data_IF_899424183748
#
_entry.id   IF_899424183748
#
_cell.length_a   1.000
_cell.length_b   1.000
_cell.length_c   1.000
_cell.angle_alpha   90.00
_cell.angle_beta   90.00
_cell.angle_gamma   90.00
#
_symmetry.space_group_name_H-M   'P 1'
#
loop_
_entity.id
_entity.type
_entity.pdbx_description
1 polymer ?
#
# COMPACT_ATOMS: atom_id res chain seq x y z
N UNK A 1 -16.90 -7.27 6.36
CA UNK A 1 -16.89 -5.72 7.42
C UNK A 1 -18.15 -6.28 7.65
N UNK A 2 -17.95 -5.92 9.20
CA UNK A 2 -19.19 -6.60 10.55
C UNK A 2 -19.69 -4.86 10.68
N UNK A 3 -21.05 -5.10 10.95
CA UNK A 3 -21.93 -3.70 11.79
C UNK A 3 -21.45 -4.28 13.61
N UNK A 4 -21.50 -3.55 14.04
CA UNK A 4 -21.18 -3.82 15.61
C UNK A 4 -22.47 -2.65 16.09
N UNK A 5 -22.36 -1.66 16.11
CA UNK A 5 -24.11 -0.79 16.06
C UNK A 5 -24.38 0.28 15.02
N UNK A 6 -25.23 0.87 15.28
CA UNK A 6 -26.09 2.03 14.01
C UNK A 6 -24.99 2.57 13.37
N UNK A 7 -23.96 2.81 14.19
CA UNK A 7 -22.88 4.05 13.31
C UNK A 7 -21.67 2.90 13.35
N UNK A 8 -21.24 2.04 14.22
CA UNK A 8 -19.82 1.75 14.23
C UNK A 8 -19.95 0.51 13.80
N UNK A 9 -18.75 0.08 12.61
CA UNK A 9 -18.48 -1.17 12.09
C UNK A 9 -16.91 -1.48 12.18
N UNK A 10 -16.44 -2.50 12.12
CA UNK A 10 -15.19 -3.39 11.81
C UNK A 10 -14.78 -4.03 10.77
N UNK A 11 -13.63 -4.08 10.00
CA UNK A 11 -13.19 -4.69 9.30
C UNK A 11 -11.75 -5.60 9.22
N UNK A 12 -11.22 -5.98 8.46
CA UNK A 12 -10.26 -5.44 7.47
C UNK A 12 -9.59 -6.18 6.44
N UNK A 13 -8.51 -6.11 5.79
CA UNK A 13 -7.97 -6.69 4.53
C UNK A 13 -6.47 -7.37 5.00
N UNK A 14 -6.56 -8.19 4.06
CA UNK A 14 -5.53 -9.72 4.09
C UNK A 14 -5.14 -9.68 2.33
N UNK A 15 -3.82 -8.86 2.28
CA UNK A 15 -3.00 -8.84 0.92
C UNK A 15 -1.98 -10.00 0.78
N UNK A 16 -2.13 -10.68 -0.26
CA UNK A 16 -1.00 -11.35 -0.47
C UNK A 16 -0.86 -11.51 -2.20
N UNK A 17 0.52 -10.91 -2.27
CA UNK A 17 0.98 -10.89 -3.94
C UNK A 17 2.37 -11.33 -4.41
N UNK A 18 2.56 -12.20 -5.45
CA UNK A 18 3.67 -12.19 -6.47
C UNK A 18 3.77 -11.52 -7.59
N UNK A 19 5.24 -11.44 -7.67
CA UNK A 19 5.51 -11.17 -9.46
C UNK A 19 4.61 -11.82 -10.26
N UNK A 20 4.30 -13.06 -10.15
CA UNK A 20 3.25 -13.72 -11.31
C UNK A 20 1.97 -13.66 -11.35
N UNK A 21 1.33 -12.80 -10.22
CA UNK A 21 -0.36 -12.46 -10.21
C UNK A 21 -0.38 -11.11 -10.24
N UNK A 22 0.52 -9.98 -10.78
CA UNK A 22 -0.04 -8.78 -11.00
C UNK A 22 0.05 -8.48 -12.55
N UNK A 23 -1.06 -8.20 -13.14
CA UNK A 23 -1.57 -8.40 -14.39
C UNK A 23 -0.64 -6.64 -14.92
N UNK A 24 -0.19 -5.52 -14.09
CA UNK A 24 0.61 -4.61 -15.29
C UNK A 24 2.12 -4.68 -14.25
N UNK A 25 2.99 -4.60 -15.64
CA UNK A 25 4.81 -4.03 -15.21
C UNK A 25 4.56 -2.73 -14.71
N UNK A 26 5.08 -2.36 -13.30
CA UNK A 26 5.73 -1.23 -13.42
C UNK A 26 7.26 -1.50 -13.03
N UNK A 27 7.69 -0.79 -14.75
CA UNK A 27 9.14 -0.91 -14.88
C UNK A 27 10.29 -0.96 -13.83
N UNK A 28 10.10 -0.65 -12.62
CA UNK A 28 10.96 -0.33 -12.16
C UNK A 28 11.91 -1.40 -10.84
N UNK A 29 11.47 -2.58 -10.58
CA UNK A 29 11.74 -3.59 -10.13
C UNK A 29 11.82 -5.38 -10.92
N UNK A 30 12.69 -5.73 -11.02
CA UNK A 30 12.17 -6.62 -11.68
C UNK A 30 13.33 -8.23 -11.05
N UNK A 31 12.23 -9.10 -10.63
CA UNK A 31 12.46 -10.60 -10.08
C UNK A 31 12.02 -10.88 -9.30
N UNK A 32 11.82 -11.83 -8.57
CA UNK A 32 10.79 -12.16 -7.77
C UNK A 32 10.93 -12.10 -5.99
N UNK A 33 9.70 -11.39 -6.25
CA UNK A 33 8.78 -10.46 -5.14
C UNK A 33 7.74 -11.12 -4.62
N UNK A 34 7.33 -10.69 -3.72
CA UNK A 34 6.76 -11.16 -2.33
C UNK A 34 6.04 -10.26 -1.64
N UNK A 35 4.78 -9.85 -1.33
CA UNK A 35 3.99 -9.15 -0.96
C UNK A 35 3.03 -9.28 -0.07
N UNK A 36 3.05 -10.09 1.45
CA UNK A 36 2.14 -9.38 2.56
C UNK A 36 1.46 -8.21 3.06
N UNK A 37 0.35 -8.07 3.24
CA UNK A 37 -0.42 -7.07 3.88
C UNK A 37 -1.75 -7.25 4.78
N UNK A 38 -1.44 -6.66 5.98
CA UNK A 38 -2.63 -6.58 6.53
C UNK A 38 -3.48 -5.28 6.84
N UNK A 39 -4.51 -5.02 7.10
CA UNK A 39 -4.98 -3.63 7.24
C UNK A 39 -6.70 -3.08 7.73
N UNK A 40 -6.02 -4.05 9.72
CA UNK A 40 -7.69 -3.87 10.62
C UNK A 40 -7.57 -2.21 10.30
N UNK A 41 -9.25 -2.22 10.01
CA UNK A 41 -9.99 -0.95 9.80
C UNK A 41 -11.52 -0.91 10.83
N UNK A 42 -11.66 0.45 11.59
CA UNK A 42 -12.86 0.71 12.17
C UNK A 42 -13.34 1.88 11.50
N UNK A 43 -14.44 1.86 11.01
CA UNK A 43 -15.55 2.73 10.26
C UNK A 43 -16.25 3.22 11.20
N UNK A 44 -17.07 4.48 10.77
CA UNK A 44 -17.90 5.36 11.80
C UNK A 44 -18.98 5.70 10.40
N UNK A 45 -20.22 5.30 10.25
CA UNK A 45 -21.07 5.65 9.59
C UNK A 45 -21.48 7.35 9.62
N UNK A 46 -21.35 8.38 8.82
CA UNK A 46 -21.64 9.41 8.72
C UNK A 46 -23.27 9.89 8.79
N UNK A 47 -24.17 9.25 7.65
CA UNK A 47 -25.32 9.02 7.62
C UNK A 47 -26.22 7.47 8.00
N UNK A 48 -26.27 6.63 9.12
CA UNK A 48 -26.44 5.60 9.25
C UNK A 48 -27.88 5.30 8.82
N UNK A 49 -28.57 6.04 8.19
CA UNK A 49 -30.31 5.84 7.77
C UNK A 49 -30.09 6.13 6.52
N UNK A 50 -29.21 6.78 5.88
CA UNK A 50 -29.18 6.95 4.24
C UNK A 50 -29.10 6.06 3.52
N UNK A 51 -29.56 5.45 2.24
CA UNK A 51 -29.47 4.58 1.22
C UNK A 51 -27.98 4.35 0.99
N UNK A 52 -27.42 5.45 0.86
CA UNK A 52 -25.81 5.32 0.12
C UNK A 52 -25.09 5.80 1.58
N UNK A 53 -24.35 5.04 2.07
CA UNK A 53 -23.80 4.99 3.45
C UNK A 53 -22.45 5.66 3.37
N UNK A 54 -21.96 6.62 3.79
CA UNK A 54 -20.71 7.37 4.25
C UNK A 54 -20.12 6.68 5.13
N UNK A 55 -18.71 6.80 5.12
CA UNK A 55 -18.05 6.17 6.44
C UNK A 55 -16.90 7.29 6.13
N UNK A 56 -16.39 7.60 7.34
CA UNK A 56 -14.82 7.79 7.67
C UNK A 56 -14.84 6.51 8.63
N UNK A 57 -12.96 6.30 8.56
CA UNK A 57 -12.71 5.14 9.15
C UNK A 57 -11.21 5.68 9.68
N UNK A 58 -10.66 4.97 10.53
CA UNK A 58 -9.09 4.60 11.12
C UNK A 58 -8.90 3.49 10.16
N UNK A 59 -7.77 3.13 9.71
CA UNK A 59 -7.07 2.20 9.56
C UNK A 59 -5.39 1.75 9.99
N UNK A 60 -5.27 0.56 10.38
CA UNK A 60 -3.95 0.78 10.71
C UNK A 60 -3.77 -0.62 9.56
N UNK A 61 -2.38 -0.42 8.99
CA UNK A 61 -1.51 -1.15 8.32
C UNK A 61 -0.25 -1.74 8.78
N UNK A 62 -0.11 -2.69 8.26
CA UNK A 62 1.52 -3.17 7.95
C UNK A 62 1.82 -3.93 6.66
N UNK A 63 2.58 -3.24 5.98
CA UNK A 63 2.82 -4.21 4.92
C UNK A 63 4.83 -5.28 4.96
N UNK A 64 4.39 -5.84 4.55
CA UNK A 64 5.74 -6.30 4.32
C UNK A 64 6.15 -6.96 2.80
N UNK A 65 7.24 -6.74 2.47
CA UNK A 65 7.98 -7.25 1.05
C UNK A 65 9.01 -7.92 1.08
N UNK A 66 9.35 -8.86 0.35
CA UNK A 66 10.41 -9.38 0.17
C UNK A 66 10.71 -9.83 -1.13
N UNK A 67 12.16 -9.57 -2.03
CA UNK A 67 12.23 -10.06 -3.48
C UNK A 67 13.94 -10.63 -3.22
N UNK A 68 13.65 -11.35 -4.32
CA UNK A 68 15.04 -11.92 -4.11
C UNK A 68 15.71 -12.12 -5.52
N UNK A 69 17.14 -11.59 -5.94
CA UNK A 69 17.63 -11.26 -7.39
C UNK A 69 16.77 -10.28 -8.13
N UNK A 70 16.71 -9.50 -6.88
CA UNK A 70 15.78 -8.37 -7.68
C UNK A 70 16.72 -7.61 -8.79
N UNK A 71 16.90 -6.23 -9.57
CA UNK A 71 17.32 -5.82 -10.18
C UNK A 71 16.47 -4.29 -9.80
N UNK A 72 17.33 -2.91 -10.10
CA UNK A 72 16.75 -1.64 -10.48
C UNK A 72 17.91 -0.59 -9.89
N UNK A 73 17.14 0.22 -9.43
CA UNK A 73 18.14 1.34 -9.01
C UNK A 73 17.16 2.24 -7.46
N UNK A 74 18.00 2.58 -6.70
CA UNK A 74 17.69 3.13 -5.55
C UNK A 74 19.13 4.34 -5.27
N UNK A 75 18.14 5.38 -3.90
CA UNK A 75 19.16 5.98 -3.45
C UNK A 75 19.49 5.41 -2.08
N UNK A 76 21.04 5.23 -1.93
CA UNK A 76 21.15 4.76 -0.69
C UNK A 76 20.99 6.02 0.56
N UNK A 77 21.55 5.65 1.53
CA UNK A 77 21.26 6.28 3.19
C UNK A 77 22.20 8.02 2.63
N UNK A 78 22.93 8.43 2.23
CA UNK A 78 23.62 9.55 1.93
C UNK A 78 22.61 10.00 1.01
N UNK A 79 21.69 9.49 0.09
CA UNK A 79 20.87 10.59 -1.38
C UNK A 79 21.97 10.23 -2.35
N UNK A 80 22.60 9.36 -2.65
CA UNK A 80 23.67 9.12 -3.67
C UNK A 80 22.50 7.73 -4.29
N UNK A 81 22.53 8.40 -5.69
CA UNK A 81 21.94 7.52 -6.69
C UNK A 81 22.68 6.68 -7.09
N UNK A 82 22.67 5.11 -7.28
CA UNK A 82 23.11 4.42 -7.53
C UNK A 82 21.77 2.49 -8.59
N UNK A 83 22.46 1.85 -9.45
CA UNK A 83 21.95 0.86 -9.94
C UNK A 83 22.93 -0.28 -9.62
N UNK A 84 21.87 -1.27 -9.63
CA UNK A 84 22.57 -2.50 -8.96
C UNK A 84 22.04 -3.44 -10.27
N UNK A 85 22.62 -4.54 -10.56
CA UNK A 85 22.26 -5.50 -10.91
C UNK A 85 21.73 -7.24 -10.80
N UNK A 86 21.74 -7.25 -8.84
CA UNK A 86 21.07 -8.50 -8.65
C UNK A 86 21.31 -7.49 -6.89
N UNK A 87 19.83 -8.02 -6.47
CA UNK A 87 20.33 -7.49 -4.64
C UNK A 87 19.24 -8.51 -3.76
N UNK A 88 18.94 -9.01 -2.98
CA UNK A 88 17.81 -9.19 -1.67
C UNK A 88 17.31 -8.31 -1.12
N UNK A 89 16.16 -8.13 -1.62
CA UNK A 89 15.51 -6.88 -1.38
C UNK A 89 14.53 -7.08 -0.21
N UNK A 90 14.10 -6.09 1.00
CA UNK A 90 13.35 -6.21 1.86
C UNK A 90 12.61 -4.50 2.11
N UNK A 91 11.75 -5.08 2.12
CA UNK A 91 10.63 -3.45 2.78
C UNK A 91 9.72 -3.84 4.04
N UNK A 92 9.84 -2.78 5.30
CA UNK A 92 8.12 -3.23 6.15
C UNK A 92 8.07 -1.69 5.92
N UNK A 93 6.09 -1.53 5.48
CA UNK A 93 5.85 -0.28 5.43
C UNK A 93 4.62 -0.50 6.60
N UNK A 94 4.63 0.02 7.79
CA UNK A 94 3.40 0.45 8.39
C UNK A 94 2.68 1.98 8.57
N UNK A 95 1.54 2.10 9.36
CA UNK A 95 1.10 3.53 9.70
C UNK A 95 -0.13 3.08 10.13
N UNK A 96 -0.84 4.68 10.04
CA UNK A 96 -2.38 4.79 10.23
C UNK A 96 -2.61 5.49 8.94
N UNK A 97 -4.27 5.48 8.48
CA UNK A 97 -4.82 6.23 7.81
C UNK A 97 -6.28 6.68 8.41
N UNK A 98 -6.98 8.00 7.35
CA UNK A 98 -7.61 8.34 7.81
C UNK A 98 -8.19 8.38 6.63
N UNK A 99 -9.89 7.66 6.39
CA UNK A 99 -10.19 7.13 5.29
C UNK A 99 -11.07 7.66 4.85
N UNK A 100 -11.53 7.88 3.52
CA UNK A 100 -13.48 8.22 3.99
C UNK A 100 -13.99 6.86 2.68
N UNK A 101 -14.69 6.84 2.59
CA UNK A 101 -15.67 5.75 1.61
C UNK A 101 -16.85 5.68 1.30
N UNK A 102 -17.16 4.93 0.53
CA UNK A 102 -19.06 5.35 -0.37
C UNK A 102 -19.26 3.83 -0.22
N UNK A 103 -20.02 3.54 0.96
CA UNK A 103 -20.80 2.27 0.05
C UNK A 103 -21.95 1.90 -0.76
N UNK A 104 -21.79 1.39 -1.73
CA UNK A 104 -22.82 1.93 -3.05
C UNK A 104 -23.55 -0.23 -2.98
N UNK A 105 -24.36 -0.25 -2.61
CA UNK A 105 -24.78 -1.60 -2.34
C UNK A 105 -26.65 -0.82 -2.46
N UNK A 106 -27.09 -1.94 -2.93
CA UNK A 106 -28.38 -1.86 -2.97
C UNK A 106 -29.22 -3.41 -1.78
N UNK A 107 -30.45 -2.46 -1.22
CA UNK A 107 -30.42 -3.36 -0.43
C UNK A 107 -30.94 -4.82 -0.47
N UNK A 108 -31.16 -5.35 -1.78
CA UNK A 108 -31.61 -6.74 -2.29
C UNK A 108 -30.65 -7.29 -2.96
N UNK A 109 -29.37 -6.78 -3.17
CA UNK A 109 -28.42 -7.03 -4.27
C UNK A 109 -27.23 -8.22 -2.67
N UNK A 110 -26.52 -9.06 -3.37
CA UNK A 110 -25.85 -10.09 -3.12
C UNK A 110 -24.58 -9.04 -2.96
N UNK A 111 -24.30 -8.32 -3.79
CA UNK A 111 -22.97 -7.53 -4.41
C UNK A 111 -23.31 -5.89 -3.88
N UNK A 112 -21.95 -5.57 -3.30
CA UNK A 112 -21.58 -3.89 -2.93
C UNK A 112 -20.35 -3.73 -3.43
N UNK A 113 -20.15 -2.47 -3.75
CA UNK A 113 -18.96 -1.52 -4.31
C UNK A 113 -18.30 -0.34 -2.97
N UNK A 114 -17.11 -0.71 -2.56
CA UNK A 114 -16.82 0.26 -1.69
C UNK A 114 -15.67 1.10 -2.15
N UNK A 115 -15.65 2.03 -3.16
CA UNK A 115 -14.84 2.82 -3.23
C UNK A 115 -13.82 3.62 -2.04
N UNK A 116 -12.62 3.73 -1.45
CA UNK A 116 -12.17 4.50 -0.45
C UNK A 116 -10.96 5.52 -0.78
N UNK A 117 -10.89 6.30 -0.35
CA UNK A 117 -9.28 7.29 -0.63
C UNK A 117 -9.04 7.53 0.71
N UNK A 118 -7.80 7.66 1.21
CA UNK A 118 -7.55 8.19 2.66
C UNK A 118 -5.65 8.96 2.46
N UNK A 119 -5.95 9.86 3.49
CA UNK A 119 -4.83 10.30 3.80
C UNK A 119 -4.33 9.79 5.61
N UNK A 120 -2.65 10.19 5.63
CA UNK A 120 -2.27 9.43 7.11
C UNK A 120 -0.68 9.40 7.08
N UNK A 121 0.09 8.75 8.16
CA UNK A 121 1.40 8.83 7.94
C UNK A 121 1.88 7.12 8.05
N UNK A 122 3.02 6.83 7.37
CA UNK A 122 3.73 6.23 7.18
C UNK A 122 5.09 5.83 7.77
N UNK A 123 5.68 4.67 8.23
CA UNK A 123 6.93 4.54 8.52
C UNK A 123 7.11 3.68 7.55
N UNK A 124 8.41 3.77 6.96
CA UNK A 124 8.83 2.73 5.96
C UNK A 124 10.26 2.23 5.98
N UNK A 125 10.91 1.03 6.01
CA UNK A 125 12.01 0.66 6.23
C UNK A 125 12.53 0.04 5.12
N UNK A 126 13.83 0.36 4.37
CA UNK A 126 13.73 -0.68 3.06
C UNK A 126 15.19 -0.89 2.79
N UNK A 127 15.77 -2.30 2.83
CA UNK A 127 17.21 -2.93 2.58
C UNK A 127 17.67 -3.25 1.54
N UNK A 128 18.70 -3.33 1.13
CA UNK A 128 19.61 -4.53 0.08
C UNK A 128 20.59 -4.60 0.90
N UNK A 129 20.33 -5.98 0.74
CA UNK A 129 21.80 -7.02 1.18
C UNK A 129 22.29 -7.81 -0.57
N UNK A 130 23.37 -8.41 -0.27
CA UNK A 130 23.54 -9.53 -1.33
C UNK A 130 24.26 -8.72 -2.68
N UNK A 131 23.85 -7.53 -2.91
CA UNK A 131 24.03 -6.42 -4.04
C UNK A 131 25.28 -6.70 -4.68
N UNK A 132 24.76 -6.42 -5.83
CA UNK A 132 26.24 -6.79 -7.05
C UNK A 132 25.47 -5.97 -8.10
N UNK A 133 27.24 -5.34 -8.61
CA UNK A 133 26.96 -4.45 -9.91
C UNK A 133 26.46 -3.59 -9.45
N UNK A 134 26.82 -2.86 -8.20
CA UNK A 134 26.24 -1.68 -7.74
C UNK A 134 27.49 -0.54 -8.40
N UNK A 135 26.69 0.53 -9.11
CA UNK A 135 27.11 1.57 -9.99
C UNK A 135 26.76 2.74 -9.59
N UNK A 136 27.52 3.66 -9.50
CA UNK A 136 27.06 5.50 -9.46
C UNK A 136 26.04 5.42 -10.80
N UNK A 137 24.78 6.26 -10.42
CA UNK A 137 23.81 6.69 -11.63
C UNK A 137 23.27 7.58 -11.38
N UNK A 138 22.72 8.02 -12.86
CA UNK A 138 22.18 9.38 -12.70
C UNK A 138 20.98 9.85 -11.82
N UNK A 139 20.83 10.48 -11.25
CA UNK A 139 19.28 10.90 -10.67
C UNK A 139 18.45 11.17 -11.61
N UNK A 140 17.20 10.39 -11.95
CA UNK A 140 15.99 10.64 -13.16
C UNK A 140 15.75 12.27 -12.95
N UNK A 141 15.61 13.15 -13.77
CA UNK A 141 15.70 14.16 -13.95
C UNK A 141 14.25 14.80 -13.89
N UNK A 142 13.67 13.82 -14.34
CA UNK A 142 11.94 14.04 -14.69
C UNK A 142 11.17 13.09 -14.16
N UNK A 143 10.20 13.46 -13.66
CA UNK A 143 9.02 12.87 -12.68
C UNK A 143 8.36 13.66 -11.15
N UNK A 144 7.38 12.46 -10.91
CA UNK A 144 6.91 13.84 -9.61
C UNK A 144 7.44 13.50 -8.41
N UNK A 145 7.45 14.52 -7.77
CA UNK A 145 8.30 14.52 -6.54
C UNK A 145 8.17 13.39 -5.18
N UNK A 146 7.56 13.02 -5.64
CA UNK A 146 7.16 11.61 -4.50
C UNK A 146 7.81 10.35 -5.20
N UNK A 147 8.30 10.43 -6.65
CA UNK A 147 8.27 9.02 -7.17
C UNK A 147 9.55 8.56 -6.41
N UNK A 148 10.90 9.97 -6.56
CA UNK A 148 12.14 9.40 -6.14
C UNK A 148 12.55 8.51 -4.81
N UNK A 149 11.55 9.30 -4.03
CA UNK A 149 11.67 8.44 -2.22
C UNK A 149 11.44 6.79 -2.49
N UNK A 150 10.61 6.34 -3.23
CA UNK A 150 9.76 5.28 -3.57
C UNK A 150 11.33 3.89 -2.75
N UNK A 151 12.15 4.35 -3.33
CA UNK A 151 13.31 2.83 -3.31
C UNK A 151 14.16 3.50 -2.27
N UNK A 152 14.38 4.97 -2.00
CA UNK A 152 15.45 5.08 -0.54
C UNK A 152 15.50 4.19 0.22
N UNK A 153 16.40 3.63 0.74
CA UNK A 153 17.46 2.53 1.59
C UNK A 153 17.15 3.48 2.78
N UNK A 154 16.85 2.60 4.22
CA UNK A 154 16.60 3.06 5.14
C UNK A 154 15.26 3.03 5.94
N UNK A 155 15.54 3.93 6.65
CA UNK A 155 14.49 4.30 7.55
C UNK A 155 13.76 5.23 6.81
N UNK A 156 12.32 5.70 6.80
CA UNK A 156 11.75 6.97 6.55
C UNK A 156 10.56 7.18 6.95
N UNK A 157 9.86 8.09 7.68
CA UNK A 157 8.38 8.53 8.17
C UNK A 157 8.03 9.69 7.05
N UNK A 158 6.96 9.51 6.79
CA UNK A 158 6.49 10.28 5.95
C UNK A 158 4.99 10.28 5.80
N UNK A 159 4.32 10.89 4.70
CA UNK A 159 2.68 11.39 4.45
C UNK A 159 2.59 9.99 3.49
N UNK A 160 1.29 9.39 4.09
CA UNK A 160 0.98 8.28 3.22
C UNK A 160 -0.34 8.74 2.31
N UNK A 161 -0.56 8.36 1.25
CA UNK A 161 -2.21 8.56 0.46
C UNK A 161 -2.51 7.09 0.11
N UNK A 162 -3.78 6.62 0.34
CA UNK A 162 -4.66 5.25 -0.08
C UNK A 162 -5.69 5.80 -0.90
N UNK A 163 -5.79 4.65 -2.35
CA UNK A 163 -6.65 4.57 -2.65
C UNK A 163 -6.88 3.05 -2.76
N UNK A 164 -7.71 2.77 -2.69
CA UNK A 164 -8.74 1.49 -2.54
C UNK A 164 -9.74 1.34 -2.74
N UNK A 165 -10.33 -0.26 -2.88
CA UNK A 165 -11.82 -0.53 -3.15
C UNK A 165 -12.01 -1.73 -3.35
N UNK A 166 -13.04 -1.56 -1.94
CA UNK A 166 -13.80 -3.37 -1.69
C UNK A 166 -14.77 -3.82 -2.38
N UNK A 167 -14.94 -4.83 -3.03
CA UNK A 167 -15.59 -5.72 -3.38
C UNK A 167 -16.75 -6.30 -2.12
N UNK A 168 -17.66 -6.39 -2.02
CA UNK A 168 -18.57 -7.30 -1.06
C UNK A 168 -19.53 -7.75 -1.13
N UNK A 169 -19.53 -8.78 -0.81
CA UNK A 169 -20.70 -10.08 -0.91
C UNK A 169 -21.50 -10.58 0.26
N UNK A 170 -22.61 -10.05 -0.11
CA UNK A 170 -23.78 -11.11 1.21
C UNK A 170 -24.41 -11.65 1.01
N UNK A 171 -24.42 -12.85 1.89
CA UNK A 171 -24.76 -14.12 2.01
C UNK A 171 -25.94 -14.16 2.66
#
# INVERSE_FOLDING_TARGET
MRKINERWWIGGELGYGTDKITPVNIGNFEGKNRIFEIKPEVFYSLAPQSRLKHFVSAEAFYLQQIGKDVSGTYYDENDVYYSFSSADYKRTKYGLNINYSILLHKESSWFGFMPKIGFGIRQRNVSYTNMTGREVDDAPRDGLPFDYQLNRQGSNLGFNFNVDMKIIFKF
#
